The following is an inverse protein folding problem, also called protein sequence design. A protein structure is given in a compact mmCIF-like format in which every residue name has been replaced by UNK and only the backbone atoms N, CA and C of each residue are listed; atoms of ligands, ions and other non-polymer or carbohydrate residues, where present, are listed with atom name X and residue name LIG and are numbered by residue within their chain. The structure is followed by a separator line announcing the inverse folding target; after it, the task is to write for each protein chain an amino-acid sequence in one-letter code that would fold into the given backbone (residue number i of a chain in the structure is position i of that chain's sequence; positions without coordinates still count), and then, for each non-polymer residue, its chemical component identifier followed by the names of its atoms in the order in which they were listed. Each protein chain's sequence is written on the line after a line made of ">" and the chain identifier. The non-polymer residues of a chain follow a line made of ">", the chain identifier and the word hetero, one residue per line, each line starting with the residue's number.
data_IF_573270719513
#
_entry.id   IF_573270719513
#
_cell.length_a   1.000
_cell.length_b   1.000
_cell.length_c   1.000
_cell.angle_alpha   90.00
_cell.angle_beta   90.00
_cell.angle_gamma   90.00
#
_symmetry.space_group_name_H-M   'P 1'
#
loop_
_entity.id
_entity.type
_entity.pdbx_description
1 polymer ?
#
# COMPACT_ATOMS: atom_id res chain seq x y z
N UNK A 1 -40.04 -6.67 33.71
CA UNK A 1 -39.81 -7.57 32.75
C UNK A 1 -38.67 -5.99 32.18
N UNK A 2 -37.62 -6.31 31.81
CA UNK A 2 -36.77 -5.55 31.31
C UNK A 2 -36.81 -5.19 29.66
N UNK A 3 -37.07 -4.40 29.35
CA UNK A 3 -36.86 -3.96 27.71
C UNK A 3 -35.47 -3.91 27.68
N UNK A 4 -34.89 -5.17 26.58
CA UNK A 4 -33.82 -4.65 25.86
C UNK A 4 -34.12 -3.88 24.31
N UNK A 5 -33.95 -2.48 24.34
CA UNK A 5 -33.46 -1.72 23.23
C UNK A 5 -32.25 -2.02 22.53
N UNK A 6 -32.54 -2.80 21.27
CA UNK A 6 -31.41 -2.42 20.41
C UNK A 6 -31.17 -1.85 19.87
N UNK A 7 -30.33 -0.71 20.43
CA UNK A 7 -30.01 0.43 19.69
C UNK A 7 -28.93 0.16 18.76
N UNK A 8 -29.26 -0.28 16.96
CA UNK A 8 -29.04 -0.36 15.90
C UNK A 8 -28.61 0.94 15.63
N UNK A 9 -27.46 1.60 15.98
CA UNK A 9 -26.95 2.62 15.53
C UNK A 9 -26.67 3.20 13.99
N UNK A 10 -27.43 3.01 12.99
CA UNK A 10 -27.15 2.78 11.92
C UNK A 10 -25.97 4.63 11.81
N UNK A 11 -24.88 3.57 12.19
CA UNK A 11 -23.80 4.75 11.43
C UNK A 11 -23.63 5.31 10.51
N UNK A 12 -24.22 6.74 10.11
CA UNK A 12 -23.93 7.53 8.91
C UNK A 12 -22.38 7.78 8.77
N UNK A 13 -21.47 7.38 8.35
CA UNK A 13 -20.12 7.63 8.08
C UNK A 13 -20.28 8.51 7.60
N UNK A 14 -20.08 9.98 8.20
CA UNK A 14 -20.08 11.09 7.63
C UNK A 14 -18.50 11.22 6.62
N UNK A 15 -19.19 11.79 5.55
CA UNK A 15 -18.23 11.54 4.19
C UNK A 15 -16.71 12.57 5.07
N UNK A 16 -15.66 12.16 4.88
CA UNK A 16 -14.41 12.18 5.33
C UNK A 16 -13.90 13.60 4.22
N UNK A 17 -12.94 14.07 5.07
CA UNK A 17 -12.97 15.74 4.57
C UNK A 17 -11.48 15.18 3.74
N UNK A 18 -11.10 16.32 2.62
CA UNK A 18 -9.79 15.90 1.86
C UNK A 18 -8.52 15.84 2.73
N UNK A 19 -8.40 16.59 4.08
CA UNK A 19 -7.15 16.66 4.52
C UNK A 19 -7.19 15.53 6.07
N UNK A 20 -8.02 14.74 5.38
CA UNK A 20 -7.72 13.00 5.37
C UNK A 20 -6.93 12.08 5.58
N UNK A 21 -6.96 12.76 3.79
CA UNK A 21 -5.87 11.74 3.40
C UNK A 21 -4.38 12.06 3.85
N UNK A 22 -4.18 12.93 4.08
CA UNK A 22 -2.53 13.41 4.11
C UNK A 22 -2.03 12.89 5.73
N UNK A 23 -3.23 12.03 6.18
CA UNK A 23 -2.85 11.03 7.47
C UNK A 23 -1.91 10.26 6.83
N UNK A 24 -2.90 9.08 5.64
CA UNK A 24 -2.62 8.04 4.66
C UNK A 24 -1.09 8.13 4.27
N UNK A 25 -0.08 8.13 4.95
CA UNK A 25 1.42 8.14 4.54
C UNK A 25 1.74 6.88 4.75
N UNK A 26 1.88 6.48 3.62
CA UNK A 26 2.68 4.76 3.31
C UNK A 26 3.89 4.45 4.39
N UNK A 27 4.05 4.02 5.29
CA UNK A 27 4.58 3.44 6.35
C UNK A 27 6.39 2.88 5.79
N UNK A 28 6.87 2.77 6.56
CA UNK A 28 8.48 2.36 6.38
C UNK A 28 8.45 0.14 6.35
N UNK A 29 7.50 0.14 6.43
CA UNK A 29 7.06 -1.00 6.48
C UNK A 29 5.74 -1.71 5.73
N UNK A 30 5.29 -0.88 5.43
CA UNK A 30 4.19 -1.13 4.41
C UNK A 30 4.20 -1.46 3.26
N UNK A 31 4.41 -2.12 2.13
CA UNK A 31 4.92 -2.80 0.85
C UNK A 31 3.38 -1.27 0.12
N UNK A 32 3.95 -1.35 -1.30
CA UNK A 32 2.94 -0.90 -2.02
C UNK A 32 1.98 -1.12 -2.37
N UNK A 33 1.23 -2.70 -2.64
CA UNK A 33 0.10 -3.39 -2.73
C UNK A 33 -0.61 -2.76 -1.74
N UNK A 34 -0.48 -2.78 -0.06
CA UNK A 34 -1.08 -2.81 0.82
C UNK A 34 -1.52 -1.05 1.10
N UNK A 35 -0.25 -0.28 0.81
CA UNK A 35 -0.52 1.24 0.37
C UNK A 35 -1.94 1.64 -0.14
N UNK A 36 -1.79 1.02 -1.76
CA UNK A 36 -2.20 1.70 -2.95
C UNK A 36 -4.03 1.09 -2.18
N UNK A 37 -4.24 -0.26 -1.87
CA UNK A 37 -5.44 -0.73 -1.46
C UNK A 37 -5.74 0.42 -0.33
N UNK A 38 -4.85 0.85 0.85
CA UNK A 38 -5.53 1.43 2.19
C UNK A 38 -5.71 2.51 1.38
N UNK A 39 -5.43 3.05 1.00
CA UNK A 39 -5.46 4.78 0.13
C UNK A 39 -6.36 4.86 -0.48
N UNK A 40 -6.94 3.63 -1.73
CA UNK A 40 -7.93 3.58 -2.33
C UNK A 40 -9.12 3.61 -1.16
N UNK A 41 -9.52 2.49 -0.80
CA UNK A 41 -10.07 2.37 0.57
C UNK A 41 -10.76 3.80 1.01
N UNK A 42 -9.42 4.27 1.35
CA UNK A 42 -9.89 5.43 2.01
C UNK A 42 -10.53 7.08 1.21
N UNK A 43 -10.30 6.42 0.42
CA UNK A 43 -10.43 7.87 -0.75
C UNK A 43 -12.03 7.35 -1.06
N UNK A 44 -12.41 6.45 -0.93
CA UNK A 44 -13.85 5.99 -1.32
C UNK A 44 -15.11 6.57 -0.34
N UNK A 45 -14.51 7.23 0.84
CA UNK A 45 -15.51 7.61 2.09
C UNK A 45 -15.23 9.24 2.05
N UNK A 46 -14.23 9.83 0.93
CA UNK A 46 -14.23 11.45 0.89
C UNK A 46 -14.77 11.85 -0.08
N UNK A 47 -15.70 13.20 0.51
CA UNK A 47 -16.86 13.79 -0.88
C UNK A 47 -15.64 14.83 -1.56
N UNK A 48 -15.81 15.23 -2.80
CA UNK A 48 -15.35 16.27 -3.74
C UNK A 48 -14.09 15.54 -3.83
N UNK A 49 -13.07 14.86 -3.98
CA UNK A 49 -11.95 14.25 -4.17
C UNK A 49 -12.09 13.93 -5.95
N UNK A 50 -11.35 15.10 -6.83
CA UNK A 50 -11.37 14.88 -8.44
C UNK A 50 -9.92 13.56 -8.38
N UNK A 51 -9.88 13.43 -9.86
CA UNK A 51 -9.01 12.76 -10.07
C UNK A 51 -7.64 12.90 -9.40
N UNK A 52 -7.67 14.69 -10.01
CA UNK A 52 -6.22 15.58 -9.98
C UNK A 52 -6.09 15.76 -8.49
N UNK A 53 -6.99 15.65 -7.55
CA UNK A 53 -6.47 15.92 -6.19
C UNK A 53 -5.66 14.36 -5.72
N UNK A 54 -6.39 13.43 -6.16
CA UNK A 54 -6.43 12.00 -5.93
C UNK A 54 -5.09 11.78 -6.21
N UNK A 55 -4.18 12.05 -7.62
CA UNK A 55 -3.34 11.82 -7.99
C UNK A 55 -2.05 12.80 -6.89
N UNK A 56 -2.18 14.39 -6.75
CA UNK A 56 -1.52 15.11 -6.35
C UNK A 56 -1.27 14.21 -4.87
N UNK A 57 -2.37 13.57 -3.79
CA UNK A 57 -2.05 13.68 -2.48
C UNK A 57 -1.46 12.27 -2.42
N UNK A 58 -1.80 11.03 -3.45
CA UNK A 58 -0.81 9.89 -3.62
C UNK A 58 0.81 9.72 -3.77
N UNK A 59 1.18 11.24 -4.63
CA UNK A 59 2.43 11.12 -4.66
C UNK A 59 2.43 12.21 -3.48
N UNK A 60 2.05 13.36 -2.76
CA UNK A 60 3.22 13.81 -1.65
C UNK A 60 2.99 12.70 -0.39
N UNK A 61 1.48 11.57 -0.17
CA UNK A 61 1.89 10.78 0.42
C UNK A 61 2.50 8.90 1.01
N UNK A 62 2.86 9.22 -0.70
CA UNK A 62 4.03 7.84 -0.85
C UNK A 62 5.51 8.22 0.00
N UNK A 63 6.02 7.21 0.33
CA UNK A 63 7.46 6.82 0.56
C UNK A 63 8.42 7.03 -0.46
N UNK A 64 9.23 7.94 -0.45
CA UNK A 64 10.63 8.28 -1.33
C UNK A 64 10.77 7.17 -1.99
N UNK A 65 11.29 6.76 -3.46
CA UNK A 65 11.58 5.48 -3.90
C UNK A 65 11.24 4.89 -5.18
N UNK A 66 11.28 3.92 -5.87
CA UNK A 66 11.33 3.82 -7.38
C UNK A 66 9.94 4.07 -7.90
N UNK A 67 8.74 4.00 -7.26
CA UNK A 67 7.19 4.27 -7.34
C UNK A 67 7.28 5.26 -7.50
N UNK A 68 7.47 6.40 -6.51
CA UNK A 68 6.96 7.64 -6.21
C UNK A 68 7.96 8.60 -7.26
N UNK A 69 9.58 8.15 -6.99
CA UNK A 69 10.12 8.70 -8.22
C UNK A 69 9.67 8.66 -9.77
N UNK A 70 8.85 7.75 -9.64
CA UNK A 70 8.19 7.31 -11.78
C UNK A 70 7.46 8.78 -12.07
N UNK A 71 6.46 8.87 -10.32
CA UNK A 71 5.15 9.31 -10.51
C UNK A 71 5.54 10.84 -10.89
N UNK A 72 6.88 11.00 -9.99
CA UNK A 72 7.14 12.81 -9.88
C UNK A 72 7.43 12.86 -11.75
N UNK A 73 8.46 12.58 -12.33
CA UNK A 73 9.33 11.81 -13.11
C UNK A 73 8.15 12.66 -14.41
N UNK A 74 7.02 11.67 -14.80
CA UNK A 74 5.90 11.24 -15.59
C UNK A 74 4.68 12.27 -15.84
N UNK A 75 4.86 13.52 -14.99
CA UNK A 75 3.51 14.42 -15.39
C UNK A 75 3.53 14.70 -16.55
N UNK A 76 2.21 14.66 -17.67
CA UNK A 76 0.99 15.22 -16.41
C UNK A 76 0.50 12.86 -16.66
N UNK A 77 -0.10 12.90 -15.57
CA UNK A 77 -0.93 11.21 -15.37
C UNK A 77 -2.23 11.76 -15.65
N UNK A 78 -2.84 10.54 -16.06
CA UNK A 78 -4.40 10.58 -15.83
C UNK A 78 -4.44 9.41 -14.82
N UNK A 79 -5.25 8.79 -14.40
CA UNK A 79 -5.95 8.01 -13.26
C UNK A 79 -5.65 6.40 -13.71
N UNK A 80 -5.88 5.91 -14.96
CA UNK A 80 -5.85 5.04 -15.65
C UNK A 80 -3.94 4.86 -15.89
N UNK A 81 -3.31 5.56 -16.37
CA UNK A 81 -1.68 5.41 -16.36
C UNK A 81 -1.06 5.32 -15.06
N UNK A 82 -1.79 6.07 -14.16
CA UNK A 82 -1.31 6.13 -12.41
C UNK A 82 -1.39 4.33 -12.24
N UNK A 83 -2.79 4.01 -12.18
CA UNK A 83 -3.05 2.18 -11.68
C UNK A 83 -1.96 1.32 -12.76
N UNK A 84 -1.59 1.44 -13.76
CA UNK A 84 -0.84 0.63 -14.89
C UNK A 84 0.17 0.99 -14.17
N UNK A 85 0.99 1.93 -14.04
CA UNK A 85 2.47 2.33 -13.40
C UNK A 85 2.58 1.41 -11.92
N UNK A 86 1.21 1.46 -11.13
CA UNK A 86 1.25 0.84 -9.78
C UNK A 86 1.42 -0.38 -9.97
N UNK A 87 0.50 -0.79 -10.56
CA UNK A 87 0.46 -2.48 -11.15
C UNK A 87 2.17 -2.95 -11.35
N UNK A 88 2.58 -2.04 -11.83
CA UNK A 88 4.32 -3.02 -12.76
C UNK A 88 4.47 -2.83 -11.32
N UNK A 89 4.98 -1.72 -10.62
CA UNK A 89 5.60 -1.31 -9.92
C UNK A 89 5.59 -2.90 -8.31
N UNK A 90 3.91 -2.49 -7.90
CA UNK A 90 3.08 -3.66 -7.10
C UNK A 90 4.02 -5.46 -7.48
N UNK A 91 4.06 -5.54 -8.79
CA UNK A 91 4.33 -6.74 -9.36
C UNK A 91 5.70 -6.87 -9.05
N UNK A 92 7.03 -5.74 -9.65
CA UNK A 92 8.70 -6.04 -8.81
C UNK A 92 8.70 -6.30 -7.83
N UNK A 93 7.79 -5.14 -7.05
CA UNK A 93 8.38 -5.43 -5.56
C UNK A 93 8.33 -6.95 -4.60
N UNK A 94 7.36 -7.55 -5.09
CA UNK A 94 6.43 -8.99 -4.88
C UNK A 94 7.25 -9.89 -5.47
N UNK A 95 7.53 -9.58 -6.31
CA UNK A 95 9.20 -10.75 -7.12
C UNK A 95 10.15 -10.66 -6.11
N UNK A 96 10.34 -9.09 -6.07
CA UNK A 96 11.63 -9.21 -5.23
C UNK A 96 11.93 -9.68 -3.89
N UNK A 97 10.68 -9.60 -3.20
CA UNK A 97 10.37 -10.19 -2.08
C UNK A 97 10.36 -11.92 -2.04
N UNK A 98 9.76 -12.25 -2.85
CA UNK A 98 9.80 -13.85 -2.94
C UNK A 98 11.67 -14.00 -3.40
N UNK A 99 12.12 -13.68 -3.86
CA UNK A 99 13.57 -13.77 -4.61
C UNK A 99 14.49 -13.27 -2.79
N UNK A 100 14.35 -12.57 -2.07
CA UNK A 100 15.06 -12.11 -0.87
C UNK A 100 14.53 -13.59 -0.09
N UNK A 101 13.13 -13.97 -0.19
CA UNK A 101 12.69 -15.45 0.83
C UNK A 101 13.41 -16.39 0.61
N UNK A 102 13.57 -16.81 -0.70
CA UNK A 102 14.47 -17.91 -1.29
C UNK A 102 15.63 -17.75 -0.89
N UNK A 103 16.31 -16.84 -0.90
CA UNK A 103 17.88 -16.22 -0.58
C UNK A 103 17.97 -16.73 0.79
N UNK A 104 17.18 -16.07 2.00
CA UNK A 104 17.06 -16.04 3.32
C UNK A 104 17.23 -18.10 3.64
N UNK A 105 15.85 -18.48 2.96
CA UNK A 105 15.91 -19.74 2.91
C UNK A 105 17.25 -20.55 2.73
N UNK A 106 17.71 -20.97 1.72
CA UNK A 106 18.82 -21.21 0.98
C UNK A 106 20.08 -20.93 2.03
N UNK A 107 20.57 -19.68 2.50
CA UNK A 107 20.97 -19.56 3.79
C UNK A 107 21.17 -20.44 5.10
N UNK A 108 19.82 -20.59 5.39
CA UNK A 108 19.35 -20.77 6.51
C UNK A 108 19.71 -22.46 6.76
N UNK A 109 19.67 -23.25 5.00
CA UNK A 109 19.50 -24.61 4.54
C UNK A 109 21.46 -25.15 4.83
N UNK A 110 22.44 -24.00 4.29
CA UNK A 110 23.58 -24.44 4.22
C UNK A 110 24.15 -24.02 5.63
N UNK A 111 23.79 -23.23 6.33
CA UNK A 111 24.56 -23.03 7.43
C UNK A 111 24.03 -23.98 9.06
N UNK A 112 22.66 -25.15 8.41
CA UNK A 112 22.09 -26.29 8.91
C UNK A 112 22.88 -27.72 8.99
N UNK A 113 23.32 -27.33 7.60
CA UNK A 113 24.11 -28.87 7.18
C UNK A 113 25.37 -29.09 7.82
N UNK A 114 25.11 -30.51 8.16
CA UNK A 114 26.36 -30.83 9.15
C UNK A 114 27.51 -30.62 8.46
N UNK A 115 28.97 -30.27 8.41
CA UNK A 115 30.29 -30.60 8.11
C UNK A 115 30.08 -32.34 7.88
N UNK A 116 30.26 -32.53 6.96
CA UNK A 116 30.88 -34.47 6.87
C UNK A 116 32.22 -33.87 6.66
N UNK A 117 32.92 -34.21 8.12
CA UNK A 117 34.29 -34.25 8.10
C UNK A 117 34.40 -35.77 7.68
N UNK A 118 34.69 -35.86 6.19
CA UNK A 118 35.92 -36.87 6.09
C UNK A 118 37.01 -37.34 6.52
N UNK A 119 36.62 -38.48 7.54
CA UNK A 119 38.16 -38.77 8.22
C UNK A 119 38.97 -39.49 6.90
#
# INVERSE_FOLDING_TARGET
>A
MQNFEFHFASKRKYAKSITHLFGIRQKDDENLRSFVDHFNDEALDVQGLTNEIKINLMINVLKMGPFANALIRGRPFDMEKLMVVAQKYIYVEEINELKREGRRVQKQLKDKAPETNQS
#
